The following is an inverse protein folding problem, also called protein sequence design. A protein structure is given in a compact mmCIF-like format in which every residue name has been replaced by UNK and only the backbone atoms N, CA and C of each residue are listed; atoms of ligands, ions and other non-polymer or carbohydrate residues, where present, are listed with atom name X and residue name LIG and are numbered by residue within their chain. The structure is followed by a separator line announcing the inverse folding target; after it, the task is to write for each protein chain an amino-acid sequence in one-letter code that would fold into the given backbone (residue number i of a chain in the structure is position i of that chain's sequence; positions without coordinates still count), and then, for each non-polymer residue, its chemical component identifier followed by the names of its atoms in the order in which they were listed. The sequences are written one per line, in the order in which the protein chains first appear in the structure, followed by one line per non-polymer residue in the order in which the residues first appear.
data_IF_723913207054
#
_entry.id   IF_723913207054
#
_cell.length_a   1.000
_cell.length_b   1.000
_cell.length_c   1.000
_cell.angle_alpha   90.00
_cell.angle_beta   90.00
_cell.angle_gamma   90.00
#
_symmetry.space_group_name_H-M   'P 1'
#
loop_
_entity.id
_entity.type
_entity.pdbx_description
1 polymer ?
#
# COMPACT_ATOMS: atom_id res chain seq x y z
N UNK A 1 26.23 4.50 -1.73
CA UNK A 1 25.58 4.68 -2.12
C UNK A 1 24.05 5.39 -0.95
N UNK A 2 24.03 6.64 -0.30
CA UNK A 2 23.25 7.05 0.02
C UNK A 2 21.66 7.65 -0.72
N UNK A 3 21.01 6.45 -0.46
CA UNK A 3 19.51 7.09 -1.24
C UNK A 3 18.65 6.24 -0.32
N UNK A 4 17.72 7.28 -0.29
CA UNK A 4 16.08 7.20 0.67
C UNK A 4 15.63 7.08 -0.94
N UNK A 5 14.12 6.04 -0.01
CA UNK A 5 12.75 6.35 -0.56
C UNK A 5 11.93 6.69 0.76
N UNK A 6 10.73 7.31 0.43
CA UNK A 6 9.45 7.54 0.95
C UNK A 6 8.67 6.68 0.33
N UNK A 7 7.75 5.97 1.32
CA UNK A 7 6.66 5.10 1.23
C UNK A 7 5.18 6.15 1.91
N UNK A 8 4.08 6.50 1.08
CA UNK A 8 3.07 7.03 1.98
C UNK A 8 3.11 8.60 2.74
N UNK A 9 4.11 9.43 2.49
CA UNK A 9 4.68 10.71 2.90
C UNK A 9 3.27 11.28 3.84
N UNK A 10 3.23 11.75 4.79
CA UNK A 10 2.29 12.65 5.10
C UNK A 10 2.26 14.03 4.83
N UNK A 11 1.27 15.05 4.78
CA UNK A 11 1.28 15.92 4.11
C UNK A 11 2.57 17.22 5.14
N UNK A 12 3.19 16.87 6.00
CA UNK A 12 4.10 17.23 6.59
C UNK A 12 5.34 17.08 6.24
N UNK A 13 5.67 16.83 5.30
CA UNK A 13 7.37 16.64 4.69
C UNK A 13 8.11 17.25 5.55
N UNK A 14 8.80 17.95 6.14
CA UNK A 14 10.00 18.39 6.66
C UNK A 14 10.54 17.59 7.50
N UNK A 15 9.81 16.51 8.34
CA UNK A 15 10.14 15.33 8.83
C UNK A 15 11.08 14.46 8.17
N UNK A 16 10.49 14.34 7.10
CA UNK A 16 11.48 13.15 6.08
C UNK A 16 12.66 13.79 5.19
N UNK A 17 12.71 15.23 4.82
CA UNK A 17 13.91 15.62 4.50
C UNK A 17 14.83 15.74 5.70
N UNK A 18 14.34 16.35 6.57
CA UNK A 18 15.55 16.37 7.67
C UNK A 18 16.27 15.21 8.61
N UNK A 19 15.36 13.83 8.21
CA UNK A 19 16.07 12.75 8.48
C UNK A 19 17.14 12.34 7.68
N UNK A 20 16.12 12.75 6.08
CA UNK A 20 17.27 12.38 5.12
C UNK A 20 18.70 13.19 5.24
N UNK A 21 18.32 14.30 5.60
CA UNK A 21 19.68 15.03 6.02
C UNK A 21 20.82 14.41 7.40
N UNK A 22 19.98 14.23 8.25
CA UNK A 22 20.91 13.59 9.23
C UNK A 22 21.34 12.07 8.92
N UNK A 23 20.89 11.35 7.95
CA UNK A 23 21.43 10.43 7.61
C UNK A 23 22.20 10.23 6.45
N UNK A 24 22.58 11.79 5.81
CA UNK A 24 23.58 12.25 4.58
C UNK A 24 23.26 11.69 3.52
N UNK A 25 21.45 11.15 3.19
CA UNK A 25 20.77 10.53 2.38
C UNK A 25 20.16 11.47 1.23
N UNK A 26 19.78 10.79 -0.07
CA UNK A 26 19.28 11.59 -0.92
C UNK A 26 17.86 10.58 -1.07
N UNK A 27 16.66 11.66 -0.89
CA UNK A 27 15.08 11.16 -1.41
C UNK A 27 15.07 10.60 -2.94
N UNK A 28 15.13 9.48 -3.37
CA UNK A 28 15.39 9.27 -4.71
C UNK A 28 13.77 9.42 -5.32
N UNK A 29 13.14 8.42 -4.53
CA UNK A 29 11.66 7.68 -5.07
C UNK A 29 10.70 8.07 -3.78
N UNK A 30 9.67 8.10 -4.09
CA UNK A 30 8.56 8.37 -3.61
C UNK A 30 7.17 7.44 -3.62
N UNK A 31 7.28 6.66 -3.08
CA UNK A 31 6.25 5.48 -3.37
C UNK A 31 4.69 5.51 -2.45
N UNK A 32 3.60 5.57 -3.73
CA UNK A 32 2.36 5.36 -3.44
C UNK A 32 1.96 3.99 -3.14
N UNK A 33 1.26 3.69 -2.14
CA UNK A 33 1.04 2.35 -2.29
C UNK A 33 -0.45 2.20 -2.80
N UNK A 34 -1.13 3.16 -2.92
CA UNK A 34 -2.83 4.04 -3.91
C UNK A 34 -3.13 5.17 -3.58
N UNK A 35 -3.97 5.40 -4.10
CA UNK A 35 -4.70 7.22 -3.80
C UNK A 35 -5.38 7.03 -2.21
N UNK A 36 -5.01 7.56 -1.56
CA UNK A 36 -5.09 7.11 -0.32
C UNK A 36 -7.01 8.52 -0.21
N UNK A 37 -7.35 7.75 0.64
CA UNK A 37 -8.44 8.67 1.00
C UNK A 37 -8.97 9.38 2.49
N UNK A 38 -7.96 8.51 3.00
CA UNK A 38 -8.04 8.91 5.00
C UNK A 38 -7.13 10.58 5.13
N UNK A 39 -6.16 10.26 4.19
CA UNK A 39 -5.32 11.51 4.43
C UNK A 39 -4.86 12.34 2.71
N UNK A 40 -4.78 13.75 2.61
CA UNK A 40 -3.93 14.49 1.05
C UNK A 40 -2.58 13.56 1.49
N UNK A 41 -1.45 13.28 0.88
CA UNK A 41 -0.31 12.54 0.65
C UNK A 41 0.74 14.10 0.58
N UNK A 42 1.54 13.88 0.95
CA UNK A 42 2.93 14.96 0.42
C UNK A 42 3.60 14.73 -0.54
N UNK A 43 3.21 13.67 -1.47
CA UNK A 43 4.11 13.22 -2.33
C UNK A 43 4.28 14.47 -3.44
N UNK A 44 3.44 15.24 -4.17
CA UNK A 44 4.06 16.26 -4.68
C UNK A 44 5.12 17.52 -3.91
N UNK A 45 4.78 17.69 -2.64
CA UNK A 45 5.33 18.97 -2.33
C UNK A 45 6.85 18.46 -1.91
N UNK A 46 6.74 17.13 -1.28
CA UNK A 46 8.28 16.50 -1.09
C UNK A 46 8.91 15.94 -2.71
N UNK A 47 8.42 15.90 -3.41
CA UNK A 47 8.81 15.60 -5.00
C UNK A 47 9.58 17.40 -5.44
N UNK A 48 8.59 18.52 -5.31
CA UNK A 48 9.42 19.42 -5.67
C UNK A 48 10.40 19.95 -5.09
N UNK A 49 10.39 19.38 -3.38
CA UNK A 49 11.68 20.09 -2.53
C UNK A 49 12.89 18.87 -2.66
N UNK A 50 12.20 17.94 -3.02
CA UNK A 50 13.48 17.47 -3.39
C UNK A 50 14.45 16.50 -4.61
N UNK A 51 13.46 16.61 -5.66
CA UNK A 51 13.63 15.96 -7.03
C UNK A 51 13.62 14.75 -7.31
N UNK A 52 12.55 13.98 -6.13
CA UNK A 52 12.61 12.43 -5.86
C UNK A 52 11.50 12.58 -7.16
N UNK A 53 11.49 10.81 -7.97
CA UNK A 53 10.07 10.64 -8.99
C UNK A 53 9.11 9.79 -7.93
N UNK A 54 7.96 10.54 -8.18
CA UNK A 54 6.46 10.04 -7.62
C UNK A 54 6.63 8.62 -8.19
N UNK A 55 6.33 7.77 -7.65
CA UNK A 55 5.84 6.16 -8.24
C UNK A 55 4.62 5.94 -7.70
N UNK A 56 3.65 5.28 -8.54
CA UNK A 56 2.60 4.42 -8.15
C UNK A 56 2.63 3.47 -9.31
N UNK A 57 1.43 2.12 -8.42
CA UNK A 57 1.46 0.68 -9.50
C UNK A 57 0.34 0.89 -10.66
N UNK A 58 0.36 0.01 -11.58
CA UNK A 58 -0.62 0.11 -12.47
C UNK A 58 -2.44 0.76 -12.38
N UNK A 59 -2.50 1.48 -13.23
CA UNK A 59 -3.73 2.53 -13.16
C UNK A 59 -3.91 3.16 -14.15
N UNK A 60 -5.37 2.98 -14.72
CA UNK A 60 -5.61 3.99 -15.87
C UNK A 60 -5.96 5.35 -15.41
N UNK A 61 -5.86 5.78 -14.43
CA UNK A 61 -6.63 7.31 -13.90
C UNK A 61 -5.31 8.03 -13.86
N UNK A 62 -5.00 8.98 -14.70
CA UNK A 62 -4.40 9.83 -15.07
C UNK A 62 -4.35 11.15 -13.73
N UNK A 63 -2.92 10.99 -13.65
CA UNK A 63 -2.50 12.27 -12.59
C UNK A 63 -2.37 13.59 -12.78
N UNK A 64 -2.57 14.89 -11.94
CA UNK A 64 -2.61 16.11 -12.22
C UNK A 64 -1.32 16.49 -12.15
N UNK A 65 -0.24 16.15 -12.09
CA UNK A 65 1.14 15.64 -11.29
C UNK A 65 1.75 14.77 -12.59
N UNK A 66 2.85 14.86 -12.26
CA UNK A 66 4.43 13.74 -13.18
C UNK A 66 4.17 12.68 -12.01
N UNK A 67 4.38 11.62 -12.66
CA UNK A 67 4.18 10.28 -11.49
C UNK A 67 4.26 9.17 -12.68
N UNK A 68 5.55 8.48 -12.02
CA UNK A 68 5.92 6.97 -13.41
C UNK A 68 4.76 6.33 -12.64
N UNK A 69 4.16 5.94 -13.70
CA UNK A 69 3.31 4.78 -13.74
C UNK A 69 3.88 3.33 -13.57
N UNK A 70 4.26 2.36 -12.95
CA UNK A 70 5.37 1.28 -12.76
C UNK A 70 4.09 0.14 -13.13
N UNK A 71 4.78 -0.87 -14.10
CA UNK A 71 4.27 -2.31 -13.93
C UNK A 71 4.93 -2.97 -12.73
N UNK A 72 3.83 -4.01 -12.78
CA UNK A 72 3.80 -5.34 -11.98
C UNK A 72 5.32 -5.75 -12.10
N UNK A 73 5.45 -6.49 -10.92
CA UNK A 73 7.43 -7.09 -10.98
C UNK A 73 7.89 -5.51 -11.32
N UNK A 74 8.03 -4.33 -11.57
CA UNK A 74 8.59 -3.59 -11.68
C UNK A 74 9.49 -2.91 -10.34
N UNK A 75 10.92 -3.46 -10.55
CA UNK A 75 12.70 -2.86 -9.77
C UNK A 75 13.25 -1.77 -10.08
N UNK A 76 12.89 -1.41 -8.68
CA UNK A 76 13.74 0.15 -8.43
C UNK A 76 15.30 -0.08 -8.03
N UNK A 77 16.00 0.83 -8.32
CA UNK A 77 17.01 0.42 -7.38
C UNK A 77 17.34 1.52 -6.34
N UNK A 78 17.61 1.61 -4.96
CA UNK A 78 18.10 2.14 -4.09
C UNK A 78 18.85 2.07 -3.72
N UNK A 79 20.37 2.31 -3.63
CA UNK A 79 21.62 2.33 -3.40
C UNK A 79 22.13 0.44 -3.77
N UNK A 80 22.48 -0.28 -3.09
CA UNK A 80 22.53 -1.63 -2.98
C UNK A 80 21.24 -2.51 -2.98
N UNK A 81 20.52 -1.86 -2.61
CA UNK A 81 19.08 -2.53 -2.40
C UNK A 81 18.13 -2.14 -3.42
N UNK A 82 17.19 -3.23 -3.75
CA UNK A 82 15.98 -3.36 -4.70
C UNK A 82 15.04 -3.32 -4.02
N UNK A 83 13.97 -2.38 -4.61
CA UNK A 83 12.69 -2.13 -4.50
C UNK A 83 11.62 -2.87 -5.45
N UNK A 84 10.88 -3.90 -5.34
CA UNK A 84 10.09 -4.23 -6.03
C UNK A 84 8.77 -4.11 -6.24
N UNK A 85 8.18 -3.37 -7.32
CA UNK A 85 6.35 -3.33 -7.20
C UNK A 85 5.45 -4.81 -7.27
N UNK A 86 5.01 -4.73 -6.25
CA UNK A 86 4.01 -6.01 -6.44
C UNK A 86 2.43 -5.46 -6.65
N UNK A 87 1.93 -5.24 -7.85
CA UNK A 87 -0.05 -5.09 -7.86
C UNK A 87 -0.78 -5.49 -7.05
N UNK A 88 -1.10 -5.42 -5.91
CA UNK A 88 -2.44 -6.13 -5.20
C UNK A 88 -3.60 -5.53 -5.47
N UNK A 89 -4.38 -5.30 -6.43
CA UNK A 89 -5.63 -4.80 -6.69
C UNK A 89 -6.57 -5.72 -5.64
N UNK A 90 -7.68 -4.50 -5.08
CA UNK A 90 -8.69 -4.85 -4.19
C UNK A 90 -9.21 -4.24 -2.98
N UNK A 91 -8.40 -3.19 -2.54
CA UNK A 91 -8.39 -1.89 -1.25
C UNK A 91 -9.24 -0.65 -2.65
N UNK A 92 -7.88 -0.62 -3.29
CA UNK A 92 -8.40 -0.12 -4.25
C UNK A 92 -7.57 -0.94 -5.84
N UNK A 93 -8.08 -0.25 -7.12
CA UNK A 93 -7.42 -1.22 -8.77
C UNK A 93 -5.99 -0.78 -8.60
N UNK A 94 -5.54 0.27 -8.20
CA UNK A 94 -4.30 0.58 -8.42
C UNK A 94 -3.24 0.07 -7.19
N UNK A 95 -4.06 -0.36 -6.26
CA UNK A 95 -3.18 -0.96 -4.76
C UNK A 95 -1.75 -1.70 -5.19
N UNK A 96 -0.94 -1.11 -4.62
CA UNK A 96 0.58 -2.04 -4.88
C UNK A 96 0.85 -2.23 -3.00
N UNK A 97 2.03 -3.46 -3.07
CA UNK A 97 3.16 -3.83 -1.81
C UNK A 97 3.82 -3.35 -2.71
N UNK A 98 5.39 -2.96 -1.92
CA UNK A 98 6.61 -2.89 -2.43
C UNK A 98 7.60 -3.60 -1.51
N UNK A 99 8.42 -4.37 -2.04
CA UNK A 99 9.38 -5.43 -1.32
C UNK A 99 10.67 -4.79 -1.18
N UNK A 100 11.46 -5.26 -0.45
CA UNK A 100 12.66 -4.62 0.10
C UNK A 100 13.38 -6.14 -0.37
N UNK A 101 14.21 -5.53 -1.54
CA UNK A 101 15.17 -6.82 -1.47
C UNK A 101 16.57 -6.52 -1.10
N UNK A 102 17.44 -6.84 -0.97
CA UNK A 102 18.79 -6.43 -0.07
C UNK A 102 19.86 -7.00 -1.12
N UNK A 103 21.13 -6.06 -0.93
CA UNK A 103 22.07 -6.43 -1.91
C UNK A 103 22.73 -7.69 -1.98
N UNK A 104 22.56 -8.76 -1.54
CA UNK A 104 22.60 -10.07 -1.73
C UNK A 104 21.61 -10.95 -2.13
N UNK A 105 20.27 -10.06 -2.62
CA UNK A 105 18.75 -10.78 -3.58
C UNK A 105 17.73 -11.56 -2.55
N UNK A 106 18.16 -11.16 -0.78
CA UNK A 106 17.47 -11.52 0.14
C UNK A 106 16.00 -10.28 0.06
N UNK A 107 15.01 -10.95 0.26
CA UNK A 107 13.53 -10.52 0.24
C UNK A 107 13.64 -10.03 2.27
N UNK A 108 13.68 -8.90 2.47
CA UNK A 108 13.87 -8.26 3.63
C UNK A 108 12.25 -7.89 4.36
N UNK A 109 11.64 -7.30 3.77
CA UNK A 109 10.41 -6.44 4.17
C UNK A 109 9.12 -6.15 2.98
N UNK A 110 8.00 -6.32 3.15
CA UNK A 110 6.98 -5.91 2.97
C UNK A 110 6.54 -4.37 2.66
N UNK A 111 5.96 -3.68 1.99
CA UNK A 111 5.66 -2.79 3.03
C UNK A 111 4.27 -2.64 1.60
N UNK A 112 2.96 -2.86 3.06
CA UNK A 112 1.80 -3.50 2.28
C UNK A 112 0.27 -2.69 2.08
N UNK A 113 0.74 -1.21 2.45
CA UNK A 113 -0.54 -0.48 2.33
C UNK A 113 -1.60 -0.82 2.91
N UNK A 114 -2.65 -0.57 1.81
CA UNK A 114 -3.94 -1.18 2.89
C UNK A 114 -4.23 -2.28 2.18
N UNK A 115 -3.21 -3.09 1.62
CA UNK A 115 -3.57 -4.53 0.98
C UNK A 115 -3.41 -5.58 2.22
N UNK A 116 -2.79 -5.36 2.95
CA UNK A 116 -2.51 -6.63 4.33
C UNK A 116 -2.07 -5.69 6.07
N UNK A 117 -2.91 -5.17 6.81
CA UNK A 117 -2.44 -4.87 7.77
C UNK A 117 -2.20 -6.14 8.98
N UNK A 118 -1.69 -5.60 10.23
CA UNK A 118 -1.54 -6.93 11.25
C UNK A 118 -3.04 -7.09 11.88
N UNK A 119 -3.31 -8.52 11.39
CA UNK A 119 -4.55 -9.38 12.09
C UNK A 119 -5.87 -8.75 10.84
N UNK A 120 -5.88 -7.91 9.86
CA UNK A 120 -6.87 -7.39 8.89
C UNK A 120 -6.81 -7.04 7.61
N UNK A 121 -6.83 -6.71 6.81
CA UNK A 121 -6.87 -6.08 5.63
C UNK A 121 -7.64 -5.09 5.22
N UNK A 122 -7.22 -3.93 4.11
CA UNK A 122 -8.19 -3.03 3.58
C UNK A 122 -9.60 -3.51 3.45
N UNK A 123 -10.28 -2.47 3.14
CA UNK A 123 -11.62 -2.38 2.94
C UNK A 123 -11.49 -2.13 1.56
N UNK A 124 -13.15 -3.02 0.63
CA UNK A 124 -13.09 -3.02 -0.43
C UNK A 124 -13.84 -1.99 -1.12
N UNK A 125 -14.42 -1.65 -0.23
CA UNK A 125 -16.07 -0.28 -0.93
C UNK A 125 -15.66 1.32 -1.04
N UNK A 126 -14.22 1.58 -0.62
CA UNK A 126 -13.84 2.95 -0.72
C UNK A 126 -13.54 3.28 -2.48
N UNK A 127 -13.51 2.52 -3.16
CA UNK A 127 -12.84 2.54 -4.24
C UNK A 127 -13.96 2.15 -5.51
N UNK A 128 -15.13 1.96 -4.85
CA UNK A 128 -16.06 1.48 -5.83
C UNK A 128 -17.37 2.87 -6.59
N UNK A 129 -17.05 3.95 -6.05
CA UNK A 129 -17.65 4.97 -6.72
C UNK A 129 -16.49 5.73 -8.07
N UNK A 130 -15.27 5.37 -8.17
CA UNK A 130 -14.47 5.86 -8.56
C UNK A 130 -14.48 5.19 -10.43
N UNK A 131 -14.64 3.78 -10.38
CA UNK A 131 -14.85 3.21 -11.47
C UNK A 131 -16.11 2.84 -11.93
N UNK A 132 -16.20 2.98 -13.12
CA UNK A 132 -18.25 2.52 -13.76
C UNK A 132 -17.71 1.10 -13.44
N UNK A 133 -19.17 0.24 -12.64
CA UNK A 133 -19.62 -1.06 -12.53
C UNK A 133 -18.44 -1.52 -11.76
N UNK A 134 -17.76 -1.39 -11.08
CA UNK A 134 -16.82 -1.95 -9.76
C UNK A 134 -17.01 -1.76 -8.00
N UNK A 135 -17.66 -2.98 -8.06
CA UNK A 135 -18.41 -3.48 -7.14
C UNK A 135 -17.71 -3.65 -5.83
N UNK A 136 -18.08 -3.31 -4.42
CA UNK A 136 -17.41 -4.07 -3.28
C UNK A 136 -16.98 -5.34 -3.57
N UNK A 137 -18.09 -6.24 -4.06
CA UNK A 137 -17.59 -7.84 -4.36
C UNK A 137 -16.68 -8.07 -5.40
N UNK A 138 -16.51 -7.25 -6.54
CA UNK A 138 -15.14 -7.84 -7.29
C UNK A 138 -14.12 -7.20 -6.89
N UNK A 139 -13.78 -6.30 -6.22
CA UNK A 139 -12.79 -5.78 -5.18
C UNK A 139 -12.33 -6.56 -3.91
N UNK A 140 -12.93 -7.04 -3.39
CA UNK A 140 -12.69 -8.21 -2.60
C UNK A 140 -12.32 -9.38 -3.40
N UNK A 141 -13.25 -9.59 -4.60
CA UNK A 141 -12.25 -11.16 -5.26
C UNK A 141 -11.04 -10.81 -6.10
N UNK A 142 -10.85 -9.58 -5.96
CA UNK A 142 -9.73 -9.02 -6.70
C UNK A 142 -8.45 -8.99 -5.25
N UNK A 143 -8.94 -8.38 -4.22
CA UNK A 143 -8.17 -8.97 -2.88
C UNK A 143 -7.57 -10.10 -2.59
N UNK A 144 -8.62 -10.61 -2.57
CA UNK A 144 -8.16 -12.31 -2.50
C UNK A 144 -7.50 -12.95 -3.56
N UNK A 145 -7.36 -12.60 -4.45
CA UNK A 145 -6.62 -13.07 -5.31
C UNK A 145 -5.11 -12.44 -5.35
N UNK A 146 -5.41 -11.51 -4.31
CA UNK A 146 -3.69 -10.36 -4.40
C UNK A 146 -2.97 -11.09 -3.35
N UNK A 147 -3.70 -11.15 -2.61
CA UNK A 147 -3.59 -11.76 -1.03
C UNK A 147 -2.81 -13.55 -1.15
N UNK A 148 -3.55 -14.31 -2.03
CA UNK A 148 -2.98 -16.10 -2.11
C UNK A 148 -2.62 -15.93 -3.14
N UNK A 149 -2.19 -15.60 -4.22
CA UNK A 149 -1.70 -15.55 -5.21
C UNK A 149 -0.08 -14.80 -5.11
N UNK A 150 -0.27 -13.59 -4.58
CA UNK A 150 1.12 -12.60 -4.95
C UNK A 150 1.50 -12.57 -3.43
N UNK A 151 1.03 -12.53 -2.34
CA UNK A 151 1.49 -12.20 -0.72
C UNK A 151 2.09 -13.84 0.07
N UNK A 152 1.14 -14.26 -0.32
CA UNK A 152 1.07 -15.78 0.92
C UNK A 152 2.45 -16.46 0.34
N UNK A 153 2.80 -16.55 -1.04
CA UNK A 153 3.60 -17.26 -1.45
C UNK A 153 5.32 -16.69 -0.98
N UNK A 154 5.20 -15.43 -0.47
CA UNK A 154 6.20 -14.78 0.03
C UNK A 154 7.10 -14.95 1.43
N UNK A 155 8.17 -15.33 1.35
CA UNK A 155 9.09 -15.72 2.44
C UNK A 155 8.17 -15.47 4.36
N UNK A 156 8.17 -16.37 4.77
CA UNK A 156 7.24 -16.51 6.12
C UNK A 156 8.18 -15.33 6.89
N UNK A 157 9.64 -15.28 6.83
CA UNK A 157 10.00 -14.19 7.37
C UNK A 157 10.42 -12.88 7.27
N UNK A 158 9.60 -12.88 5.95
CA UNK A 158 9.34 -10.99 5.41
C UNK A 158 8.74 -10.71 6.48
N UNK A 159 9.37 -9.09 7.13
CA UNK A 159 8.86 -8.30 8.11
C UNK A 159 7.55 -7.32 7.00
N UNK A 160 6.17 -7.25 7.60
CA UNK A 160 5.26 -6.56 6.80
C UNK A 160 5.28 -5.31 7.69
N UNK A 161 4.91 -4.28 7.18
CA UNK A 161 5.05 -3.28 7.58
C UNK A 161 3.56 -2.29 6.59
N UNK A 162 2.42 -2.12 7.41
CA UNK A 162 1.33 -1.85 7.05
C UNK A 162 1.38 0.19 7.08
N UNK A 163 0.36 0.22 6.12
CA UNK A 163 -0.14 1.90 5.91
C UNK A 163 -1.06 2.37 7.57
N UNK A 164 -1.26 1.62 7.83
CA UNK A 164 -2.18 1.79 9.14
C UNK A 164 -2.20 0.41 10.49
N UNK A 165 -2.49 1.28 11.42
CA UNK A 165 -2.94 0.31 12.54
C UNK A 165 -4.06 0.89 12.92
N UNK A 166 -4.26 0.20 14.76
CA UNK A 166 -5.55 -0.18 15.20
C UNK A 166 -6.43 1.21 15.26
N UNK A 167 -7.39 1.48 14.71
CA UNK A 167 -8.23 2.73 15.05
C UNK A 167 -8.55 3.47 13.63
N UNK A 168 -7.70 2.68 12.35
CA UNK A 168 -8.16 3.79 11.29
C UNK A 168 -9.77 3.05 10.57
N UNK A 169 -10.02 4.29 9.80
CA UNK A 169 -11.05 3.61 9.14
C UNK A 169 -10.97 2.83 8.26
N UNK A 170 -9.81 2.38 7.35
CA UNK A 170 -9.59 1.68 5.94
C UNK A 170 -9.94 0.05 6.81
N UNK A 171 -9.87 -0.14 8.15
CA UNK A 171 -10.03 -1.55 8.04
C UNK A 171 -11.11 -2.03 9.46
N UNK A 172 -11.54 -3.10 9.89
CA UNK A 172 -12.67 -3.05 10.49
C UNK A 172 -11.61 -3.62 11.79
N UNK A 173 -10.77 -4.46 11.90
CA UNK A 173 -10.18 -5.03 13.66
C UNK A 173 -8.99 -5.27 13.37
N UNK A 174 -8.34 -4.49 12.86
CA UNK A 174 -6.63 -3.86 12.94
C UNK A 174 -6.04 -4.28 14.48
N UNK A 175 -5.18 -4.96 14.29
CA UNK A 175 -4.24 -5.28 15.52
C UNK A 175 -3.56 -3.43 16.13
N UNK A 176 -3.14 -3.87 17.36
CA UNK A 176 -2.15 -2.71 17.92
C UNK A 176 -0.58 -2.43 17.45
N UNK A 177 -0.10 -3.77 16.91
CA UNK A 177 0.93 -4.02 16.04
C UNK A 177 1.34 -2.95 15.31
N UNK A 178 2.53 -2.55 15.03
CA UNK A 178 2.92 -1.88 13.72
C UNK A 178 3.42 -2.45 12.48
N UNK A 179 3.82 -4.07 12.82
CA UNK A 179 4.99 -4.49 12.13
C UNK A 179 4.27 -6.02 12.96
N UNK A 180 4.93 -7.21 12.03
CA UNK A 180 4.96 -8.68 11.95
C UNK A 180 5.70 -9.14 11.17
N UNK A 181 5.87 -10.54 11.16
CA UNK A 181 6.03 -11.63 10.28
C UNK A 181 5.23 -11.90 9.37
N UNK A 182 5.46 -12.21 8.01
CA UNK A 182 4.37 -12.32 7.09
C UNK A 182 3.78 -13.89 7.55
N UNK A 183 4.60 -14.82 7.89
CA UNK A 183 4.63 -16.15 8.84
C UNK A 183 3.42 -15.86 9.92
N UNK A 184 3.90 -14.90 10.68
CA UNK A 184 2.33 -15.24 12.13
C UNK A 184 0.99 -14.38 11.54
N UNK A 185 1.80 -13.80 9.87
CA UNK A 185 -0.37 -13.58 9.76
C UNK A 185 -0.85 -14.53 8.63
N UNK A 186 0.06 -15.61 8.28
CA UNK A 186 -0.47 -16.44 7.49
C UNK A 186 -1.26 -17.57 8.75
N UNK A 187 -0.41 -17.20 9.64
CA UNK A 187 -1.42 -18.04 10.99
C UNK A 187 -2.22 -17.83 11.74
N UNK A 188 -2.27 -16.54 11.81
CA UNK A 188 -3.17 -15.52 12.47
C UNK A 188 -4.11 -14.44 12.02
N UNK A 189 -4.25 -14.02 10.77
CA UNK A 189 -4.70 -13.53 9.98
C UNK A 189 -5.84 -13.86 9.37
N UNK A 190 -7.30 -13.82 9.53
CA UNK A 190 -8.36 -14.43 9.24
C UNK A 190 -8.66 -14.27 7.57
N UNK A 191 -8.11 -13.61 6.87
CA UNK A 191 -7.78 -13.30 5.84
C UNK A 191 -6.49 -14.47 4.54
N UNK A 192 -5.58 -14.62 5.37
CA UNK A 192 -4.69 -15.25 5.04
C UNK A 192 -4.98 -17.01 5.31
N UNK A 193 -5.74 -17.15 5.93
CA UNK A 193 -6.25 -18.53 6.22
C UNK A 193 -6.27 -19.68 5.13
N UNK A 194 -5.42 -20.59 4.67
CA UNK A 194 -5.54 -21.40 3.37
C UNK A 194 -7.09 -21.94 3.47
N UNK A 195 -7.77 -22.32 3.97
CA UNK A 195 -8.86 -23.56 4.12
C UNK A 195 -10.16 -22.36 3.54
N UNK A 196 -10.02 -20.75 3.60
CA UNK A 196 -10.83 -20.16 3.16
C UNK A 196 -11.40 -19.89 2.07
N UNK A 197 -12.25 -20.22 1.51
CA UNK A 197 -12.84 -20.08 -0.12
C UNK A 197 -12.89 -18.19 -0.26
N UNK A 198 -13.01 -18.01 -1.55
CA UNK A 198 -13.15 -16.45 -1.94
C UNK A 198 -14.57 -16.62 -1.78
N UNK A 199 -15.74 -16.93 -2.40
CA UNK A 199 -17.25 -16.40 -1.38
C UNK A 199 -17.06 -16.32 0.06
N UNK A 200 -16.55 -16.94 1.13
CA UNK A 200 -16.37 -16.82 2.11
C UNK A 200 -15.61 -15.58 2.90
N UNK A 201 -14.46 -15.65 1.91
CA UNK A 201 -13.82 -14.55 2.22
C UNK A 201 -14.35 -12.79 1.99
N UNK A 202 -15.01 -12.88 0.98
CA UNK A 202 -15.87 -11.95 0.34
C UNK A 202 -16.55 -11.56 1.29
N UNK A 203 -18.01 -12.43 1.72
CA UNK A 203 -18.63 -12.46 2.65
C UNK A 203 -18.27 -12.03 3.75
N UNK A 204 -17.65 -12.90 4.39
CA UNK A 204 -17.01 -12.34 5.88
C UNK A 204 -16.32 -10.67 6.05
N UNK A 205 -15.41 -10.83 5.01
CA UNK A 205 -14.72 -9.05 4.62
C UNK A 205 -15.92 -7.59 4.02
N UNK A 206 -16.82 -8.21 3.99
CA UNK A 206 -18.21 -7.21 3.94
C UNK A 206 -19.18 -7.15 4.82
N UNK A 207 -19.20 -8.40 5.76
CA UNK A 207 -19.84 -8.30 6.69
C UNK A 207 -19.57 -6.82 7.90
N UNK A 208 -20.20 -6.16 8.23
CA UNK A 208 -20.34 -5.29 9.33
C UNK A 208 -19.12 -3.57 8.82
N UNK A 209 -18.90 -3.26 7.53
CA UNK A 209 -18.46 -2.36 7.24
C UNK A 209 -19.46 -1.08 6.99
N UNK A 210 -18.95 -0.34 7.81
CA UNK A 210 -19.43 1.18 8.47
C UNK A 210 -19.32 2.01 7.53
N UNK A 211 -20.14 2.82 6.95
CA UNK A 211 -20.22 4.09 6.34
C UNK A 211 -18.63 4.76 6.35
N UNK A 212 -18.09 5.22 5.42
CA UNK A 212 -17.15 6.01 4.64
C UNK A 212 -16.60 6.93 5.86
N UNK A 213 -15.82 7.70 6.48
CA UNK A 213 -16.03 9.26 6.32
C UNK A 213 -16.39 10.04 4.96
N UNK A 214 -17.31 11.18 5.09
CA UNK A 214 -17.77 12.05 4.25
C UNK A 214 -16.81 12.47 3.45
N UNK A 215 -15.63 12.61 3.92
CA UNK A 215 -14.11 13.72 3.73
C UNK A 215 -13.50 12.13 2.65
N UNK A 216 -13.87 10.91 2.36
CA UNK A 216 -13.02 10.13 1.91
C UNK A 216 -12.59 10.34 0.27
N UNK A 217 -14.21 10.95 -0.20
CA UNK A 217 -14.04 11.24 -1.80
C UNK A 217 -12.88 12.25 -2.06
N UNK A 218 -13.34 13.25 -1.44
CA UNK A 218 -12.51 14.22 -1.75
C UNK A 218 -10.90 14.18 -1.99
N UNK A 219 -10.71 13.53 -0.70
CA UNK A 219 -9.15 13.37 -0.70
C UNK A 219 -8.52 12.52 -1.85
N UNK A 220 -9.37 11.51 -1.89
CA UNK A 220 -9.27 10.81 -3.44
C UNK A 220 -8.63 11.25 -4.73
N UNK A 221 -9.89 12.70 -5.06
CA UNK A 221 -9.68 13.00 -6.43
C UNK A 221 -8.44 14.18 -5.86
N UNK A 222 -8.16 14.65 -4.53
CA UNK A 222 -7.23 15.88 -4.49
C UNK A 222 -5.42 15.03 -4.66
N UNK A 223 -5.85 13.77 -4.15
CA UNK A 223 -4.39 12.39 -4.55
C UNK A 223 -4.15 12.25 -5.84
N UNK A 224 -5.40 12.23 -6.77
CA UNK A 224 -5.04 12.02 -7.99
C UNK A 224 -4.86 13.34 -8.88
N UNK A 225 -5.10 14.71 -8.94
CA UNK A 225 -5.61 16.01 -8.91
C UNK A 225 -4.04 16.23 -8.80
N UNK A 226 -3.53 16.80 -7.57
CA UNK A 226 -2.56 17.66 -6.85
C UNK A 226 -3.45 18.57 -6.10
#
# INVERSE_FOLDING_TARGET
NNEAAIIDPLREIQAYIDLAKERNSKIKYIFETHFHADFVSGHIDLAKATGATIVYGPTSMKTGFEALIASDGQEFKLGNATIRLIHTPGHTMESSCYLMIDENGKEQALFTGDTLFIGDVGRPDLAQHVIADLTQEKLAAHLFDSLHNKIMPLHDDLIVYPAHGAGSACGKNMSKETYDTLGNQKRTNYALRESLSKEEFIKELLIGLTPPPSYFPKNVLMNIGG
#
